data_IF_871703765085
#
_entry.id   IF_871703765085
#
_cell.length_a   1.000
_cell.length_b   1.000
_cell.length_c   1.000
_cell.angle_alpha   90.00
_cell.angle_beta   90.00
_cell.angle_gamma   90.00
#
_symmetry.space_group_name_H-M   'P 1'
#
loop_
_entity.id
_entity.type
_entity.pdbx_description
1 polymer ?
#
# COMPACT_ATOMS: atom_id res chain seq x y z
N UNK A 1 -26.26 4.10 16.14
CA UNK A 1 -26.53 3.84 14.64
C UNK A 1 -25.99 2.40 14.79
N UNK A 2 -26.32 1.30 14.73
CA UNK A 2 -25.91 -0.44 15.43
C UNK A 2 -25.65 -1.05 13.84
N UNK A 3 -25.11 -1.39 12.96
CA UNK A 3 -25.44 -2.09 11.68
C UNK A 3 -25.30 -3.12 12.34
N UNK A 4 -26.19 -3.86 11.43
CA UNK A 4 -26.70 -5.30 11.79
C UNK A 4 -25.82 -6.57 11.78
N UNK A 5 -25.04 -7.10 12.39
CA UNK A 5 -24.10 -7.89 12.75
C UNK A 5 -24.44 -9.46 12.06
N UNK A 6 -25.66 -9.34 11.53
CA UNK A 6 -26.77 -10.59 10.73
C UNK A 6 -25.62 -10.62 9.20
N UNK A 7 -25.17 -9.93 8.47
CA UNK A 7 -25.22 -9.99 7.36
C UNK A 7 -23.78 -10.27 7.61
N UNK A 8 -22.92 -10.19 8.29
CA UNK A 8 -21.11 -10.55 8.04
C UNK A 8 -21.19 -12.33 8.21
N UNK A 9 -21.97 -12.74 9.11
CA UNK A 9 -21.82 -14.06 9.03
C UNK A 9 -22.30 -14.77 8.20
N UNK A 10 -22.66 -14.68 7.07
CA UNK A 10 -23.21 -15.83 5.66
C UNK A 10 -21.81 -15.93 5.22
N UNK A 11 -21.13 -15.02 4.72
CA UNK A 11 -20.26 -14.93 3.71
C UNK A 11 -18.81 -16.22 4.38
N UNK A 12 -18.60 -16.21 5.85
CA UNK A 12 -17.77 -16.84 6.40
C UNK A 12 -17.76 -18.29 6.25
N UNK A 13 -19.01 -18.47 6.12
CA UNK A 13 -19.05 -20.24 6.29
C UNK A 13 -19.06 -20.93 5.28
N UNK A 14 -18.89 -20.28 3.85
CA UNK A 14 -18.59 -20.74 2.48
C UNK A 14 -17.55 -20.71 2.00
N UNK A 15 -16.15 -21.32 2.64
CA UNK A 15 -15.10 -22.00 2.69
C UNK A 15 -15.18 -22.89 3.02
N UNK A 16 -14.94 -24.21 2.06
CA UNK A 16 -14.65 -25.00 2.03
C UNK A 16 -15.15 -26.24 3.06
N UNK A 17 -16.24 -26.10 2.51
CA UNK A 17 -16.62 -28.33 3.08
C UNK A 17 -15.09 -29.22 2.13
N UNK A 18 -14.32 -29.36 3.02
CA UNK A 18 -13.12 -30.26 2.68
C UNK A 18 -14.35 -32.01 2.70
N UNK A 19 -14.87 -32.57 1.31
CA UNK A 19 -15.42 -33.96 1.58
C UNK A 19 -14.18 -34.71 1.60
N UNK A 20 -13.95 -35.37 2.91
CA UNK A 20 -12.70 -36.61 3.07
C UNK A 20 -13.73 -37.60 2.43
N UNK A 21 -13.75 -37.82 1.45
CA UNK A 21 -13.87 -39.36 0.44
C UNK A 21 -12.94 -40.57 1.15
N UNK A 22 -13.24 -41.42 2.02
CA UNK A 22 -12.56 -42.78 2.25
C UNK A 22 -12.51 -43.52 1.00
N UNK A 23 -11.97 -43.14 -0.49
CA UNK A 23 -12.09 -44.17 -1.47
C UNK A 23 -10.83 -43.89 -1.75
N UNK A 24 -10.11 -45.08 -2.09
CA UNK A 24 -9.27 -45.32 -2.78
C UNK A 24 -7.85 -44.36 -2.84
N UNK A 25 -6.76 -44.81 -1.96
CA UNK A 25 -5.38 -44.30 -1.66
C UNK A 25 -5.19 -43.94 -3.17
N UNK A 26 -5.54 -42.23 -3.40
CA UNK A 26 -4.60 -41.80 -4.84
C UNK A 26 -3.51 -41.19 -4.17
N UNK A 27 -2.70 -42.11 -5.22
CA UNK A 27 -1.01 -42.25 -5.20
C UNK A 27 -0.76 -40.82 -5.71
N UNK A 28 0.23 -40.39 -4.80
CA UNK A 28 0.29 -39.10 -5.18
C UNK A 28 1.46 -39.19 -6.44
N UNK A 29 1.32 -38.82 -7.40
CA UNK A 29 2.24 -38.79 -8.69
C UNK A 29 2.69 -37.40 -8.65
N UNK A 30 4.29 -37.45 -9.36
CA UNK A 30 4.86 -35.83 -9.71
C UNK A 30 4.16 -34.93 -10.53
N UNK A 31 2.95 -35.82 -11.32
CA UNK A 31 1.71 -34.60 -11.82
C UNK A 31 1.11 -33.76 -10.72
N UNK A 32 0.80 -34.23 -9.69
CA UNK A 32 0.04 -33.90 -8.90
C UNK A 32 0.87 -32.57 -7.93
N UNK A 33 2.23 -32.09 -8.28
CA UNK A 33 3.06 -31.25 -8.07
C UNK A 33 2.08 -29.84 -8.64
N UNK A 34 2.15 -28.74 -8.17
CA UNK A 34 1.86 -27.38 -8.46
C UNK A 34 2.46 -27.15 -9.96
N UNK A 35 2.61 -27.39 -11.09
CA UNK A 35 2.89 -26.70 -11.76
C UNK A 35 2.67 -25.01 -12.28
N UNK A 36 3.92 -24.80 -12.79
CA UNK A 36 3.94 -23.13 -12.63
C UNK A 36 2.73 -22.72 -13.78
N UNK A 37 1.80 -22.37 -13.19
CA UNK A 37 0.33 -21.87 -14.27
C UNK A 37 0.87 -20.26 -14.67
N UNK A 38 0.52 -20.30 -16.32
CA UNK A 38 0.42 -18.54 -16.59
C UNK A 38 1.92 -18.11 -16.73
N UNK A 39 2.00 -16.89 -17.20
CA UNK A 39 3.23 -16.10 -17.53
C UNK A 39 3.33 -15.04 -16.16
N UNK A 40 5.13 -15.42 -15.68
CA UNK A 40 6.03 -14.69 -14.85
C UNK A 40 5.38 -13.22 -15.21
N UNK A 41 5.62 -12.83 -16.56
CA UNK A 41 5.56 -11.15 -17.22
C UNK A 41 4.45 -10.62 -16.42
N UNK A 42 3.11 -11.50 -16.69
CA UNK A 42 2.14 -11.16 -16.62
C UNK A 42 1.62 -10.48 -14.90
N UNK A 43 2.39 -11.13 -14.10
CA UNK A 43 2.43 -10.87 -12.90
C UNK A 43 3.07 -10.16 -12.53
N UNK A 44 4.53 -10.18 -13.01
CA UNK A 44 5.04 -8.73 -12.66
C UNK A 44 4.90 -7.17 -12.87
N UNK A 45 4.24 -7.32 -14.52
CA UNK A 45 3.83 -6.02 -14.72
C UNK A 45 2.20 -5.65 -13.47
N UNK A 46 1.47 -6.97 -13.51
CA UNK A 46 0.14 -6.18 -12.53
C UNK A 46 0.81 -5.71 -11.25
N UNK A 47 1.77 -6.60 -10.81
CA UNK A 47 2.32 -6.00 -9.15
C UNK A 47 3.02 -4.74 -9.63
N UNK A 48 3.80 -4.47 -10.72
CA UNK A 48 4.70 -3.60 -11.02
C UNK A 48 3.31 -2.01 -11.09
N UNK A 49 2.45 -2.33 -11.74
CA UNK A 49 1.14 -1.07 -12.05
C UNK A 49 0.88 -1.06 -10.39
N UNK A 50 0.84 -1.76 -9.53
CA UNK A 50 0.40 -1.47 -8.45
C UNK A 50 1.16 -0.66 -7.03
N UNK A 51 2.51 -1.36 -7.91
CA UNK A 51 3.25 -0.32 -6.81
C UNK A 51 3.55 1.03 -7.16
N UNK A 52 3.54 1.30 -8.53
CA UNK A 52 3.66 2.59 -9.06
C UNK A 52 2.09 3.52 -8.68
N UNK A 53 1.59 2.64 -8.55
CA UNK A 53 0.02 3.47 -7.96
C UNK A 53 0.06 4.16 -6.35
N UNK A 54 0.62 2.94 -5.61
CA UNK A 54 0.68 3.19 -4.22
C UNK A 54 2.09 4.53 -3.97
N UNK A 55 3.21 4.32 -5.18
CA UNK A 55 3.98 5.26 -5.22
C UNK A 55 3.63 6.74 -5.23
N UNK A 56 3.10 6.68 -6.46
CA UNK A 56 2.57 8.13 -7.20
C UNK A 56 1.26 8.67 -6.00
N UNK A 57 0.54 7.71 -5.10
CA UNK A 57 -0.31 8.42 -4.14
C UNK A 57 0.68 8.79 -2.69
N UNK A 58 1.25 8.25 -2.60
CA UNK A 58 2.45 8.61 -1.14
C UNK A 58 2.87 10.00 -1.81
N UNK A 59 3.56 10.30 -2.94
CA UNK A 59 4.55 11.45 -3.48
C UNK A 59 3.31 12.30 -3.48
N UNK A 60 1.95 12.37 -4.01
CA UNK A 60 1.05 13.31 -3.76
C UNK A 60 0.40 13.54 -2.83
N UNK A 61 0.32 12.30 -1.27
CA UNK A 61 0.20 12.82 -0.15
C UNK A 61 0.83 13.85 0.63
N UNK A 62 2.62 13.63 0.15
CA UNK A 62 3.46 14.28 0.95
C UNK A 62 3.26 15.22 0.18
N UNK A 63 3.79 15.87 -0.85
CA UNK A 63 3.13 17.26 -1.54
C UNK A 63 2.40 17.84 -1.02
N UNK A 64 0.88 17.31 -1.01
CA UNK A 64 0.01 18.21 -0.53
C UNK A 64 -0.18 18.44 1.19
N UNK A 65 0.70 17.59 1.87
CA UNK A 65 0.87 17.74 2.90
C UNK A 65 1.78 18.78 3.22
N UNK A 66 3.25 19.30 2.54
CA UNK A 66 3.85 20.18 2.73
C UNK A 66 3.41 21.55 2.01
N UNK A 67 2.60 21.85 1.17
CA UNK A 67 1.77 22.75 1.03
C UNK A 67 1.06 23.53 1.63
N UNK A 68 -0.30 22.46 2.23
CA UNK A 68 -0.64 22.51 3.36
C UNK A 68 -0.05 22.89 4.33
N UNK A 69 0.62 22.59 4.83
CA UNK A 69 1.55 22.75 6.33
C UNK A 69 2.63 24.56 6.37
N UNK A 70 3.09 24.58 4.77
CA UNK A 70 3.44 26.05 4.19
C UNK A 70 2.53 26.82 4.61
N UNK A 71 1.06 26.76 3.82
CA UNK A 71 -0.46 27.77 3.99
C UNK A 71 -1.17 27.64 5.20
N UNK A 72 -0.80 26.83 6.00
CA UNK A 72 -1.28 27.24 7.87
C UNK A 72 -0.46 27.41 8.38
N UNK A 73 1.14 27.86 8.23
CA UNK A 73 2.60 28.69 8.77
C UNK A 73 2.73 27.30 10.00
N UNK A 74 2.74 25.81 9.63
CA UNK A 74 3.59 25.27 10.61
C UNK A 74 5.29 25.03 9.72
N UNK A 75 5.55 25.27 8.87
CA UNK A 75 6.45 25.37 8.11
C UNK A 75 7.18 26.32 7.65
N UNK A 76 8.17 27.10 8.14
CA UNK A 76 9.06 28.75 7.61
C UNK A 76 10.44 27.79 7.30
N UNK A 77 10.73 28.02 5.71
CA UNK A 77 11.17 27.36 5.34
C UNK A 77 12.78 28.28 4.90
N UNK A 78 12.82 29.70 5.37
CA UNK A 78 13.67 31.11 5.64
C UNK A 78 14.07 31.35 4.15
N UNK A 79 13.30 31.11 3.38
CA UNK A 79 14.11 30.72 1.49
C UNK A 79 14.72 32.63 1.53
N UNK A 80 14.26 33.98 2.36
CA UNK A 80 14.50 35.34 2.23
C UNK A 80 15.97 35.44 2.26
N UNK A 81 16.69 35.10 1.37
CA UNK A 81 17.48 36.01 1.47
C UNK A 81 18.00 37.45 1.86
N UNK A 82 18.47 37.58 2.90
CA UNK A 82 18.85 38.68 3.33
C UNK A 82 19.23 40.00 2.36
N UNK A 83 19.19 41.15 1.88
CA UNK A 83 19.14 41.55 0.96
C UNK A 83 20.20 42.36 1.09
N UNK A 84 20.68 42.26 2.82
CA UNK A 84 22.12 43.30 2.73
C UNK A 84 22.61 42.58 4.22
N UNK A 85 23.56 42.28 4.08
CA UNK A 85 24.30 41.47 5.79
C UNK A 85 24.10 41.47 6.88
N UNK A 86 23.57 40.99 7.73
CA UNK A 86 23.27 41.42 8.70
C UNK A 86 24.24 42.42 9.57
N UNK A 87 23.76 43.34 10.20
CA UNK A 87 24.36 44.75 10.82
C UNK A 87 24.42 44.03 12.33
N UNK A 88 25.38 43.62 12.36
CA UNK A 88 25.94 42.78 13.80
C UNK A 88 27.23 44.03 14.48
N UNK A 89 26.27 44.43 15.30
CA UNK A 89 26.56 45.64 16.50
C UNK A 89 27.57 46.04 17.28
N UNK A 90 28.38 44.56 17.14
CA UNK A 90 29.09 43.58 17.80
C UNK A 90 29.76 42.97 17.18
N UNK A 91 31.26 42.96 16.49
CA UNK A 91 32.32 42.18 16.05
C UNK A 91 33.27 42.75 17.40
N UNK A 92 33.13 42.80 18.53
CA UNK A 92 34.72 42.82 19.43
C UNK A 92 34.80 41.81 20.15
#
# INVERSE_FOLDING_TARGET
MQAPRALGRAIINQVGRRNASYGSHVHSTYNDLPQPQGSWQTQYDANQRKYNGHLAMGVAALVGTLVFGKAAGFFEFYDDIPQHPAKIDSYK
#
